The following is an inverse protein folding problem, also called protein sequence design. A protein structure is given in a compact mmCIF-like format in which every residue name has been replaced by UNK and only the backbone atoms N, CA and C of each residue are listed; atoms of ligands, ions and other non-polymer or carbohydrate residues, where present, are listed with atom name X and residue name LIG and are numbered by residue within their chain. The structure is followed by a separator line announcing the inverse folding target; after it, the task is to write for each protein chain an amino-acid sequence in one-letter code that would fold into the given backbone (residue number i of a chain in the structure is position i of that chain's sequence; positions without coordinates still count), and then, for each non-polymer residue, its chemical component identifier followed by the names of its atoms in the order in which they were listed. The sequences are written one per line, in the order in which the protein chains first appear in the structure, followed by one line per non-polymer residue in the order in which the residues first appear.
data_IF_492830978482
#
_entry.id   IF_492830978482
#
_cell.length_a   1.000
_cell.length_b   1.000
_cell.length_c   1.000
_cell.angle_alpha   90.00
_cell.angle_beta   90.00
_cell.angle_gamma   90.00
#
_symmetry.space_group_name_H-M   'P 1'
#
loop_
_entity.id
_entity.type
_entity.pdbx_description
1 polymer ?
#
# COMPACT_ATOMS: atom_id res chain seq x y z
N UNK A 1 49.98 33.31 2.60
CA UNK A 1 48.81 32.90 3.45
C UNK A 1 47.39 32.89 3.01
N UNK A 2 47.19 33.75 3.21
CA UNK A 2 45.42 33.65 2.80
C UNK A 2 44.63 33.17 1.27
N UNK A 3 45.61 33.87 -0.21
CA UNK A 3 44.79 33.49 -1.20
C UNK A 3 45.65 31.56 -0.87
N UNK A 4 46.11 30.47 -0.49
CA UNK A 4 46.51 29.38 -0.57
C UNK A 4 45.19 28.83 0.45
N UNK A 5 44.92 29.57 1.47
CA UNK A 5 43.61 29.34 2.11
C UNK A 5 42.55 28.95 1.76
N UNK A 6 41.71 30.12 0.68
CA UNK A 6 40.35 30.35 -0.08
C UNK A 6 40.93 29.21 -1.10
N UNK A 7 41.99 29.24 -1.91
CA UNK A 7 41.64 27.74 -3.01
C UNK A 7 41.45 26.37 -2.04
N UNK A 8 42.37 26.04 -1.01
CA UNK A 8 41.55 24.72 -0.23
C UNK A 8 40.01 25.02 0.53
N UNK A 9 39.51 26.02 0.82
CA UNK A 9 38.00 26.32 0.63
C UNK A 9 37.43 25.57 -0.01
N UNK A 10 37.53 26.55 -1.11
CA UNK A 10 36.90 26.39 -2.78
C UNK A 10 37.18 25.18 -3.11
N UNK A 11 37.97 24.37 -3.22
CA UNK A 11 38.30 22.82 -3.65
C UNK A 11 37.20 21.43 -2.20
N UNK A 12 37.36 22.36 -0.88
CA UNK A 12 36.02 21.26 0.20
C UNK A 12 34.92 21.89 -0.42
N UNK A 13 34.80 23.15 -1.26
CA UNK A 13 33.37 23.27 -1.09
C UNK A 13 32.99 22.56 -2.44
N UNK A 14 33.83 22.18 -3.41
CA UNK A 14 33.39 21.48 -4.74
C UNK A 14 33.43 19.80 -4.31
N UNK A 15 33.90 19.39 -3.69
CA UNK A 15 34.06 18.54 -3.39
C UNK A 15 32.95 18.05 -2.40
N UNK A 16 32.16 18.37 -1.30
CA UNK A 16 30.92 18.73 -0.25
C UNK A 16 29.98 18.76 -0.96
N UNK A 17 30.21 19.54 -2.55
CA UNK A 17 28.47 19.72 -3.70
C UNK A 17 28.40 18.40 -4.10
N UNK A 18 30.14 17.99 -5.03
CA UNK A 18 29.85 16.88 -5.88
C UNK A 18 29.14 15.16 -4.53
N UNK A 19 29.73 15.52 -3.41
CA UNK A 19 29.26 14.27 -2.35
C UNK A 19 27.65 14.43 -2.11
N UNK A 20 27.53 15.21 -2.02
CA UNK A 20 25.93 15.73 -1.74
C UNK A 20 24.90 15.59 -3.18
N UNK A 21 25.43 15.75 -4.25
CA UNK A 21 24.74 15.70 -4.81
C UNK A 21 25.16 14.01 -5.81
N UNK A 22 25.97 13.55 -5.24
CA UNK A 22 25.53 12.02 -5.61
C UNK A 22 25.08 11.00 -4.25
N UNK A 23 25.55 12.10 -3.12
CA UNK A 23 23.96 11.40 -2.23
C UNK A 23 22.49 11.34 -2.80
N UNK A 24 22.41 12.46 -3.31
CA UNK A 24 21.00 13.02 -3.61
C UNK A 24 20.55 11.87 -5.04
N UNK A 25 21.37 11.88 -6.18
CA UNK A 25 21.47 11.21 -6.99
C UNK A 25 21.02 9.26 -6.83
N UNK A 26 21.82 9.19 -5.29
CA UNK A 26 21.95 7.77 -5.74
C UNK A 26 20.62 7.51 -4.41
N UNK A 27 19.63 8.36 -3.92
CA UNK A 27 18.63 7.83 -3.06
C UNK A 27 17.62 7.72 -4.14
N UNK A 28 17.25 8.71 -5.46
CA UNK A 28 16.65 8.46 -6.56
C UNK A 28 16.92 7.25 -7.12
N UNK A 29 18.08 6.76 -7.41
CA UNK A 29 17.93 5.98 -8.40
C UNK A 29 17.48 4.27 -7.43
N UNK A 30 17.18 4.13 -6.01
CA UNK A 30 17.46 3.13 -4.99
C UNK A 30 15.54 3.04 -4.80
N UNK A 31 14.87 4.50 -5.26
CA UNK A 31 13.84 4.94 -4.90
C UNK A 31 12.44 3.67 -5.46
N UNK A 32 12.61 3.45 -6.07
CA UNK A 32 11.89 2.67 -7.49
C UNK A 32 11.70 1.28 -8.16
N UNK A 33 12.66 0.78 -7.02
CA UNK A 33 12.30 -1.23 -7.25
C UNK A 33 11.36 -1.41 -7.23
N UNK A 34 10.68 -1.35 -5.77
CA UNK A 34 9.75 -2.15 -5.80
C UNK A 34 8.15 -1.50 -6.46
N UNK A 35 8.01 -0.50 -7.44
CA UNK A 35 7.51 0.43 -8.03
C UNK A 35 7.12 -0.36 -9.54
N UNK A 36 8.66 -0.87 -9.86
CA UNK A 36 9.23 -1.43 -10.97
C UNK A 36 8.80 -2.97 -10.98
N UNK A 37 8.96 -3.59 -10.11
CA UNK A 37 8.55 -4.77 -10.31
C UNK A 37 7.19 -5.39 -9.93
N UNK A 38 6.76 -4.18 -8.86
CA UNK A 38 4.95 -4.14 -9.23
C UNK A 38 4.31 -4.22 -10.69
N UNK A 39 4.96 -3.09 -11.29
CA UNK A 39 4.30 -3.02 -12.85
C UNK A 39 4.42 -4.55 -13.78
N UNK A 40 5.70 -4.82 -13.19
CA UNK A 40 6.12 -6.09 -14.19
C UNK A 40 4.98 -7.00 -13.65
N UNK A 41 4.93 -7.27 -12.66
CA UNK A 41 4.18 -8.16 -11.86
C UNK A 41 2.54 -7.97 -12.46
N UNK A 42 2.10 -6.62 -11.91
CA UNK A 42 1.13 -6.34 -12.55
C UNK A 42 0.85 -5.01 -13.57
N UNK A 43 0.88 -5.50 -14.88
CA UNK A 43 1.17 -5.39 -15.84
C UNK A 43 -0.27 -3.83 -16.18
N UNK A 44 -1.19 -3.56 -15.57
CA UNK A 44 -2.49 -2.82 -15.36
C UNK A 44 -2.35 -1.40 -14.57
N UNK A 45 -0.55 -1.16 -13.99
CA UNK A 45 0.13 -0.10 -13.56
C UNK A 45 1.54 0.49 -14.22
N UNK A 46 1.57 2.02 -14.54
CA UNK A 46 3.33 1.89 -14.77
C UNK A 46 4.04 1.97 -13.89
N UNK A 47 5.74 2.08 -13.97
CA UNK A 47 6.80 2.05 -13.44
C UNK A 47 6.57 2.94 -11.73
N UNK A 48 5.95 4.31 -12.32
CA UNK A 48 5.38 4.89 -10.94
C UNK A 48 4.42 4.88 -10.48
N UNK A 49 4.19 3.79 -9.27
CA UNK A 49 3.32 3.75 -8.96
C UNK A 49 3.50 3.59 -7.51
N UNK A 50 2.15 3.63 -5.97
CA UNK A 50 2.81 3.76 -4.98
C UNK A 50 3.25 2.67 -4.28
N UNK A 51 3.21 1.18 -5.03
CA UNK A 51 2.66 0.30 -3.91
C UNK A 51 4.28 -0.15 -3.61
N UNK A 52 4.51 -0.55 -2.58
CA UNK A 52 6.19 -1.16 -1.86
C UNK A 52 5.77 -2.49 -1.36
N UNK A 53 6.43 -3.56 -1.43
CA UNK A 53 6.44 -4.43 -0.84
C UNK A 53 6.79 -4.34 0.84
N UNK A 54 6.18 -5.96 1.43
CA UNK A 54 6.55 -5.78 2.38
C UNK A 54 6.62 -7.30 3.16
N UNK A 55 7.17 -7.74 4.00
CA UNK A 55 7.24 -9.34 4.19
C UNK A 55 5.69 -9.12 4.83
N UNK A 56 5.16 -10.61 4.95
CA UNK A 56 4.32 -11.26 6.12
C UNK A 56 4.57 -10.31 7.66
N UNK A 57 5.61 -10.11 8.29
CA UNK A 57 5.83 -9.97 9.53
C UNK A 57 5.57 -8.55 9.43
N UNK A 58 6.44 -8.49 8.61
CA UNK A 58 6.07 -6.55 8.64
C UNK A 58 4.91 -5.89 7.95
N UNK A 59 3.95 -6.46 7.44
CA UNK A 59 2.84 -6.64 7.09
C UNK A 59 1.67 -6.70 8.37
N UNK A 60 2.20 -7.54 9.20
CA UNK A 60 1.18 -8.22 10.89
C UNK A 60 2.10 -6.60 11.78
N UNK A 61 3.30 -6.56 11.73
CA UNK A 61 3.57 -4.93 12.34
C UNK A 61 3.27 -3.62 11.95
N UNK A 62 2.81 -3.75 10.97
CA UNK A 62 1.94 -2.22 10.42
C UNK A 62 0.64 -2.71 11.12
N UNK A 63 -0.29 -3.51 10.90
CA UNK A 63 -1.67 -3.96 11.05
C UNK A 63 -1.58 -3.37 12.80
N UNK A 64 -0.69 -4.39 13.43
CA UNK A 64 -0.59 -4.06 14.79
C UNK A 64 -0.31 -2.39 15.44
N UNK A 65 0.61 -2.23 15.11
CA UNK A 65 1.27 -1.04 15.13
C UNK A 65 1.39 0.28 14.65
N UNK A 66 1.34 0.02 13.43
CA UNK A 66 1.75 1.19 12.01
C UNK A 66 0.48 1.82 11.84
N UNK A 67 0.55 3.01 11.07
CA UNK A 67 -0.21 3.71 10.15
C UNK A 67 -0.16 3.72 9.03
N UNK A 68 -1.00 4.12 7.70
CA UNK A 68 -0.79 3.51 6.52
C UNK A 68 -1.82 2.84 5.56
N UNK A 69 -1.53 2.35 4.76
CA UNK A 69 -2.74 1.40 3.69
C UNK A 69 -1.64 0.46 3.55
N UNK A 70 -2.92 -0.57 3.61
CA UNK A 70 -2.23 -2.21 3.31
C UNK A 70 -3.16 -2.85 2.22
N UNK A 71 -2.45 -3.00 1.40
CA UNK A 71 -3.21 -3.90 -0.13
C UNK A 71 -2.63 -5.56 -0.06
N UNK A 72 -3.39 -6.16 0.29
CA UNK A 72 -3.61 -7.91 0.04
C UNK A 72 -3.98 -8.66 -0.80
N UNK A 73 -3.25 -8.79 -2.13
CA UNK A 73 -3.76 -9.50 -3.17
C UNK A 73 -2.24 -10.42 -4.12
N UNK A 74 -2.53 -10.76 -5.39
CA UNK A 74 -1.47 -11.69 -5.89
C UNK A 74 -1.73 -11.44 -7.48
N UNK A 75 -1.22 -10.87 -8.48
CA UNK A 75 -0.65 -11.16 -9.95
C UNK A 75 -1.86 -11.87 -10.58
N UNK A 76 -1.59 -13.43 -9.80
CA UNK A 76 -2.88 -14.31 -10.77
C UNK A 76 -4.05 -14.30 -10.35
N UNK A 77 -5.00 -13.20 -10.06
CA UNK A 77 -6.45 -13.10 -9.49
C UNK A 77 -6.42 -11.90 -10.26
N UNK A 78 -7.87 -12.01 -11.34
CA UNK A 78 -8.01 -10.99 -12.26
C UNK A 78 -8.67 -9.61 -11.43
N UNK A 79 -9.36 -9.97 -10.66
CA UNK A 79 -9.91 -9.02 -9.58
C UNK A 79 -8.71 -8.06 -9.26
N UNK A 80 -7.95 -8.95 -8.53
CA UNK A 80 -6.86 -8.01 -7.95
C UNK A 80 -5.80 -7.15 -9.02
N UNK A 81 -5.95 -7.60 -10.24
CA UNK A 81 -5.32 -7.06 -11.33
C UNK A 81 -6.24 -6.07 -12.09
N UNK A 82 -7.62 -5.67 -11.84
CA UNK A 82 -8.56 -4.63 -11.95
C UNK A 82 -8.59 -3.95 -10.85
N UNK A 83 -8.59 -3.81 -10.03
CA UNK A 83 -8.36 -2.69 -8.77
C UNK A 83 -7.74 -1.85 -8.84
N UNK A 84 -5.97 -2.37 -9.17
CA UNK A 84 -4.83 -1.83 -8.38
C UNK A 84 -5.13 -0.78 -9.54
N UNK A 85 -5.54 -0.28 -10.73
CA UNK A 85 -4.78 0.82 -11.41
C UNK A 85 -6.11 2.03 -10.33
N UNK A 86 -7.24 1.70 -10.14
CA UNK A 86 -7.71 2.78 -9.51
C UNK A 86 -7.39 2.38 -7.93
N UNK A 87 -7.13 1.49 -7.29
CA UNK A 87 -6.04 1.81 -5.75
C UNK A 87 -5.02 2.93 -6.42
N UNK A 88 -4.35 2.86 -7.14
CA UNK A 88 -2.72 4.09 -7.37
C UNK A 88 -3.84 5.11 -7.91
N UNK A 89 -4.47 5.13 -8.54
CA UNK A 89 -4.86 6.79 -9.23
C UNK A 89 -5.85 7.29 -7.98
N UNK A 90 -6.18 6.45 -6.80
CA UNK A 90 -7.02 7.32 -5.93
C UNK A 90 -5.65 7.91 -4.78
N UNK A 91 -4.90 6.95 -4.77
CA UNK A 91 -3.67 6.96 -3.57
C UNK A 91 -3.18 8.17 -3.78
N UNK A 92 -2.49 8.40 -5.19
CA UNK A 92 -1.75 9.15 -6.15
C UNK A 92 -2.40 10.91 -5.69
N UNK A 93 -4.19 10.56 -6.05
CA UNK A 93 -4.85 12.12 -5.61
C UNK A 93 -5.15 12.45 -4.84
N UNK A 94 -4.56 11.20 -3.57
CA UNK A 94 -5.52 11.56 -2.30
C UNK A 94 -4.03 11.82 -1.39
N UNK A 95 -2.55 12.27 -2.11
CA UNK A 95 -1.34 12.18 -1.56
C UNK A 95 -1.01 11.05 -0.63
N UNK A 96 -1.18 9.50 -1.23
CA UNK A 96 -0.76 8.66 -0.42
C UNK A 96 0.30 7.99 -1.11
N UNK A 97 1.83 8.53 -0.67
CA UNK A 97 3.16 8.15 -1.18
C UNK A 97 3.43 6.84 -0.77
N UNK A 98 2.43 5.77 -0.29
CA UNK A 98 2.89 4.42 -0.54
C UNK A 98 1.52 3.13 0.34
N UNK A 99 1.49 2.72 -0.56
CA UNK A 99 0.65 1.35 0.04
C UNK A 99 1.45 0.14 0.05
N UNK A 100 1.18 -0.47 0.73
CA UNK A 100 2.21 -1.34 1.50
C UNK A 100 1.56 -2.87 1.01
N UNK A 101 2.37 -3.26 0.16
CA UNK A 101 1.86 -4.70 -0.70
C UNK A 101 2.20 -6.08 0.09
N UNK A 102 1.06 -6.82 -0.28
CA UNK A 102 1.72 -8.45 0.23
C UNK A 102 1.47 -9.27 -0.73
N UNK A 103 1.87 -10.01 -1.13
CA UNK A 103 1.38 -11.32 -2.11
C UNK A 103 0.92 -12.50 -1.01
N UNK A 104 -0.64 -12.49 -0.56
CA UNK A 104 -0.72 -13.17 0.27
C UNK A 104 -1.44 -14.87 -0.38
N UNK A 105 -0.80 -15.21 -1.70
CA UNK A 105 -1.73 -16.54 -2.02
C UNK A 105 -1.06 -17.64 -1.98
N UNK A 106 0.37 -17.92 -1.21
CA UNK A 106 1.05 -18.91 -0.40
C UNK A 106 0.67 -19.18 0.58
N UNK A 107 0.68 -18.01 1.60
CA UNK A 107 0.59 -18.12 3.00
C UNK A 107 -0.81 -18.28 3.27
N UNK A 108 -2.20 -17.70 2.57
CA UNK A 108 -3.49 -18.23 2.73
C UNK A 108 -3.60 -19.54 1.98
N UNK A 109 -2.74 -20.36 1.55
CA UNK A 109 -3.04 -21.53 0.33
C UNK A 109 -2.24 -22.67 1.68
N UNK A 110 -1.64 -22.42 2.09
CA UNK A 110 -0.93 -23.18 3.11
C UNK A 110 -1.19 -23.05 4.55
N UNK A 111 -2.06 -22.17 4.83
CA UNK A 111 -2.25 -21.83 6.44
C UNK A 111 -1.55 -21.46 7.18
N UNK A 112 -0.14 -20.68 6.71
CA UNK A 112 0.62 -20.19 7.27
C UNK A 112 0.17 -19.41 8.80
N UNK A 113 1.45 -19.51 9.68
CA UNK A 113 1.13 -18.98 11.42
C UNK A 113 0.68 -17.67 10.74
N UNK A 114 1.99 -16.70 9.76
CA UNK A 114 1.33 -15.39 9.50
C UNK A 114 0.03 -15.28 8.92
N UNK A 115 -0.43 -16.17 7.79
CA UNK A 115 -1.51 -15.82 7.59
C UNK A 115 -2.98 -15.93 8.67
N UNK A 116 -2.90 -16.80 9.83
CA UNK A 116 -3.66 -17.08 10.48
C UNK A 116 -3.36 -16.01 11.26
N UNK A 117 -2.60 -15.05 11.68
CA UNK A 117 -2.19 -14.18 12.53
C UNK A 117 -2.80 -13.22 11.36
N UNK A 118 -3.04 -13.05 10.38
CA UNK A 118 -3.50 -11.65 9.86
C UNK A 118 -5.04 -11.51 9.86
N UNK A 119 -5.69 -12.84 9.77
CA UNK A 119 -6.77 -13.47 9.91
C UNK A 119 -7.59 -13.25 11.54
N UNK A 120 -6.60 -13.76 12.44
CA UNK A 120 -7.02 -12.70 13.97
C UNK A 120 -7.45 -11.34 13.66
N UNK A 121 -6.02 -10.81 13.50
CA UNK A 121 -6.43 -8.92 13.61
C UNK A 121 -7.51 -8.73 13.02
N UNK A 122 -8.19 -9.08 11.50
CA UNK A 122 -8.86 -8.28 10.95
C UNK A 122 -10.14 -9.28 11.14
N UNK A 123 -10.31 -10.42 12.11
CA UNK A 123 -10.99 -10.93 11.71
C UNK A 123 -12.54 -10.35 12.36
N UNK A 124 -12.73 -9.06 12.87
CA UNK A 124 -13.92 -8.51 12.70
C UNK A 124 -14.48 -8.15 11.13
N UNK A 125 -13.63 -7.67 10.50
CA UNK A 125 -13.61 -7.25 9.13
C UNK A 125 -14.13 -8.01 8.07
N UNK A 126 -13.42 -9.72 8.53
CA UNK A 126 -13.60 -10.94 7.59
C UNK A 126 -14.81 -11.78 7.36
N UNK A 127 -15.35 -11.84 5.96
CA UNK A 127 -16.55 -13.02 5.92
C UNK A 127 -16.02 -14.12 6.30
N UNK A 128 -16.76 -15.14 6.32
CA UNK A 128 -16.70 -16.86 6.28
C UNK A 128 -16.29 -17.32 5.07
N UNK A 129 -15.63 -18.31 4.85
CA UNK A 129 -15.81 -19.07 3.41
C UNK A 129 -16.74 -20.42 3.92
N UNK A 130 -16.66 -21.17 2.43
CA UNK A 130 -17.78 -22.13 2.58
C UNK A 130 -17.37 -22.91 3.62
N UNK A 131 -16.53 -23.18 4.47
CA UNK A 131 -16.03 -24.07 5.52
C UNK A 131 -16.92 -23.84 6.91
N UNK A 132 -17.28 -22.22 6.82
CA UNK A 132 -17.26 -21.61 8.10
C UNK A 132 -15.88 -20.88 8.71
N UNK A 133 -15.03 -20.33 7.76
CA UNK A 133 -13.46 -20.30 8.05
C UNK A 133 -13.53 -18.82 8.19
N UNK A 134 -13.13 -18.08 9.05
CA UNK A 134 -12.83 -16.50 8.51
C UNK A 134 -12.01 -16.23 7.61
N UNK A 135 -12.29 -15.64 6.49
CA UNK A 135 -10.65 -15.64 5.09
C UNK A 135 -10.82 -14.38 5.22
N UNK A 136 -9.32 -13.88 4.27
CA UNK A 136 -9.51 -12.68 3.84
C UNK A 136 -8.92 -13.10 2.14
N UNK A 137 -10.57 -12.52 1.87
CA UNK A 137 -10.65 -12.68 0.10
C UNK A 137 -9.40 -11.56 -0.30
N UNK A 138 -9.23 -11.61 -1.49
CA UNK A 138 -8.26 -10.71 -2.24
C UNK A 138 -9.15 -9.98 -3.41
N UNK A 139 -8.93 -8.94 -3.84
CA UNK A 139 -8.29 -8.10 -3.41
C UNK A 139 -8.61 -7.65 -1.88
N UNK A 140 -8.15 -7.02 -0.88
CA UNK A 140 -8.41 -6.52 0.21
C UNK A 140 -7.22 -5.47 0.61
N UNK A 141 -7.86 -3.95 1.11
CA UNK A 141 -7.52 -2.49 1.44
C UNK A 141 -7.59 -2.82 2.65
N UNK A 142 -6.18 -2.43 3.37
CA UNK A 142 -6.63 -1.93 4.75
C UNK A 142 -6.44 -0.72 5.32
N UNK A 143 -7.06 0.43 5.66
CA UNK A 143 -6.56 1.86 6.35
C UNK A 143 -6.35 1.41 7.64
N UNK A 144 -5.24 1.60 8.31
CA UNK A 144 -4.54 1.25 9.63
C UNK A 144 -3.99 2.55 10.28
N UNK A 145 -4.24 2.71 11.39
CA UNK A 145 -3.91 4.09 12.39
C UNK A 145 -3.67 3.68 13.31
N UNK A 146 -2.48 3.87 13.85
CA UNK A 146 -1.74 3.13 14.99
C UNK A 146 -2.16 2.15 15.74
N UNK A 147 -2.65 1.39 14.50
CA UNK A 147 -2.80 -0.22 15.12
C UNK A 147 -4.16 -0.33 14.88
N UNK A 148 -4.95 0.72 14.84
CA UNK A 148 -6.49 0.69 14.87
C UNK A 148 -6.59 0.33 13.61
N UNK A 149 -7.54 -0.32 13.15
CA UNK A 149 -8.31 -0.39 11.70
C UNK A 149 -9.27 0.22 11.89
N UNK A 150 -9.15 1.11 10.43
CA UNK A 150 -10.15 2.44 10.45
C UNK A 150 -11.34 1.78 10.01
N UNK A 151 -10.68 1.17 8.43
CA UNK A 151 -11.75 1.14 7.20
C UNK A 151 -10.86 -0.50 6.45
N UNK A 152 -11.65 -1.02 5.50
CA UNK A 152 -11.69 -2.69 4.99
C UNK A 152 -12.29 -2.35 3.90
N UNK A 153 -12.16 -2.27 2.57
CA UNK A 153 -12.35 -3.19 1.60
C UNK A 153 -11.98 -4.02 0.79
N UNK A 154 -12.92 -5.23 0.22
CA UNK A 154 -12.79 -6.26 -0.28
C UNK A 154 -13.59 -6.20 -1.45
N UNK A 155 -13.73 -5.72 -2.17
CA UNK A 155 -15.05 -5.18 -3.02
C UNK A 155 -14.36 -6.13 -4.31
N UNK A 156 -14.94 -6.79 -4.69
CA UNK A 156 -15.34 -7.29 -5.67
C UNK A 156 -14.15 -8.86 -5.49
N UNK A 157 -13.86 -9.08 -4.41
CA UNK A 157 -13.59 -10.50 -3.89
C UNK A 157 -14.59 -11.23 -3.21
N UNK A 158 -15.52 -10.53 -2.73
CA UNK A 158 -16.35 -11.61 -1.69
C UNK A 158 -17.79 -11.62 -2.77
N UNK A 159 -18.30 -10.80 -3.17
CA UNK A 159 -19.21 -10.33 -3.85
C UNK A 159 -19.55 -9.98 -5.58
N UNK A 160 -18.82 -11.24 -6.42
CA UNK A 160 -18.91 -10.47 -7.78
C UNK A 160 -20.55 -9.98 -8.71
N UNK A 161 -21.57 -10.28 -7.73
CA UNK A 161 -22.76 -9.82 -7.97
C UNK A 161 -23.33 -10.61 -9.49
N UNK A 162 -22.54 -11.80 -9.35
CA UNK A 162 -22.94 -12.91 -10.73
C UNK A 162 -22.32 -12.31 -12.15
N UNK A 163 -21.37 -11.52 -12.01
CA UNK A 163 -20.30 -11.30 -12.63
C UNK A 163 -19.28 -12.00 -13.02
N UNK A 164 -18.93 -12.63 -14.30
CA UNK A 164 -18.09 -13.62 -14.22
C UNK A 164 -16.37 -12.97 -14.55
N UNK A 165 -16.59 -11.40 -15.08
CA UNK A 165 -15.14 -10.83 -15.36
C UNK A 165 -14.62 -9.45 -14.54
N UNK A 166 -14.04 -8.95 -14.41
CA UNK A 166 -13.76 -7.53 -13.67
C UNK A 166 -14.00 -6.73 -15.02
N UNK A 167 -13.80 -6.80 -16.25
CA UNK A 167 -14.42 -5.79 -17.09
C UNK A 167 -15.93 -5.05 -17.33
N UNK A 168 -16.41 -6.59 -16.95
CA UNK A 168 -17.85 -6.68 -16.96
C UNK A 168 -18.82 -6.05 -15.79
N UNK A 169 -17.95 -6.22 -14.48
CA UNK A 169 -18.15 -5.70 -13.18
C UNK A 169 -18.26 -4.12 -13.21
N UNK A 170 -16.50 -3.59 -13.97
CA UNK A 170 -16.16 -2.68 -13.36
C UNK A 170 -16.79 -1.34 -14.63
N UNK A 171 -17.72 -2.07 -15.54
CA UNK A 171 -18.71 -1.76 -16.89
C UNK A 171 -19.92 -1.30 -16.11
N UNK A 172 -20.66 -2.29 -15.24
CA UNK A 172 -22.03 -1.95 -14.84
C UNK A 172 -22.28 -1.28 -13.32
N UNK A 173 -21.07 -1.39 -12.80
CA UNK A 173 -21.32 -1.37 -11.14
C UNK A 173 -20.65 -0.05 -10.51
N UNK A 174 -20.73 0.44 -9.79
CA UNK A 174 -20.44 1.49 -9.36
C UNK A 174 -18.90 2.24 -8.93
N UNK A 175 -18.36 2.02 -10.00
CA UNK A 175 -16.90 2.54 -9.93
C UNK A 175 -16.51 3.56 -9.07
N UNK A 176 -17.40 5.28 -9.34
CA UNK A 176 -17.10 5.92 -8.66
C UNK A 176 -17.62 5.97 -7.06
N UNK A 177 -18.01 5.05 -6.99
CA UNK A 177 -18.48 4.86 -5.30
C UNK A 177 -16.85 4.09 -4.77
N UNK A 178 -16.83 3.23 -5.29
CA UNK A 178 -15.58 2.68 -5.22
C UNK A 178 -14.22 3.44 -4.59
N UNK A 179 -14.12 4.58 -5.89
CA UNK A 179 -13.30 5.49 -5.73
C UNK A 179 -13.35 6.61 -4.52
N UNK A 180 -14.41 7.18 -4.41
CA UNK A 180 -15.02 8.03 -2.82
C UNK A 180 -14.61 6.90 -1.72
N UNK A 181 -15.06 5.84 -2.11
CA UNK A 181 -14.77 5.02 -0.32
C UNK A 181 -13.24 5.35 -0.32
N UNK A 182 -12.48 4.56 -1.29
CA UNK A 182 -10.94 4.27 -1.19
C UNK A 182 -10.02 6.03 -1.08
N UNK A 183 -10.91 7.03 -1.27
CA UNK A 183 -10.34 8.21 -1.05
C UNK A 183 -10.89 8.92 0.61
N UNK A 184 -11.77 8.53 0.96
CA UNK A 184 -12.48 8.75 2.07
C UNK A 184 -11.62 7.82 3.31
N UNK A 185 -11.16 6.61 3.40
CA UNK A 185 -9.84 5.33 4.06
C UNK A 185 -9.01 6.26 3.79
N UNK A 186 -7.85 6.88 2.92
CA UNK A 186 -6.82 7.53 2.76
C UNK A 186 -7.20 8.80 3.23
N UNK A 187 -8.24 9.57 3.38
CA UNK A 187 -8.05 10.91 4.19
C UNK A 187 -8.45 10.54 5.88
N UNK A 188 -9.07 9.64 6.26
CA UNK A 188 -8.94 9.00 7.42
C UNK A 188 -7.63 8.61 8.04
N UNK A 189 -6.46 7.97 7.44
CA UNK A 189 -5.10 7.68 7.75
C UNK A 189 -4.61 9.18 8.09
N UNK A 190 -5.07 10.26 7.21
CA UNK A 190 -3.77 11.23 7.52
C UNK A 190 -4.35 11.99 8.39
N UNK A 191 -6.02 11.82 8.84
CA UNK A 191 -6.16 12.80 10.11
C UNK A 191 -5.82 12.70 11.72
N UNK A 192 -5.54 13.28 12.17
CA UNK A 192 -5.05 13.70 13.11
C UNK A 192 -6.40 14.06 14.25
N UNK A 193 -7.47 13.44 14.43
CA UNK A 193 -8.63 13.78 15.58
C UNK A 193 -7.79 13.59 16.94
N UNK A 194 -7.32 14.13 17.25
CA UNK A 194 -7.12 15.34 18.32
C UNK A 194 -7.57 16.53 18.24
N UNK A 195 -9.22 15.78 18.50
CA UNK A 195 -10.20 16.82 19.04
C UNK A 195 -9.80 17.23 20.12
N UNK A 196 -8.80 18.26 20.38
CA UNK A 196 -8.92 19.38 21.32
C UNK A 196 -9.90 19.49 22.68
N UNK A 197 -8.63 18.04 23.46
CA UNK A 197 -8.59 18.28 25.30
C UNK A 197 -7.40 16.93 25.77
N UNK A 198 -6.90 16.28 24.57
CA UNK A 198 -5.84 15.46 25.20
C UNK A 198 -4.07 16.10 26.08
N UNK A 199 -4.68 16.99 26.49
CA UNK A 199 -3.78 17.78 27.97
C UNK A 199 -4.69 18.64 28.76
N UNK A 200 -5.09 17.95 29.07
CA UNK A 200 -5.80 19.16 30.56
C UNK A 200 -6.14 18.12 31.76
#
# INVERSE_FOLDING_TARGET
MKKKIIIVIGVVLVIALGVLGYLYLNKEKNTNIDGKKFAEEYTSVTKDNVFVYRSAEEIINILEHGTGVVYLGFPECPWCTAYVPYLNEVAKANDVDKVYYYNILNDRKDNTDNYKKMVDILKDYLKFDEEGNKRIYAPSVIAVKDGEILDFDDETAWDTKGYKTPEEYWKNEDLDGLKEKLAKMFEETKTNICTSDCNK
#
